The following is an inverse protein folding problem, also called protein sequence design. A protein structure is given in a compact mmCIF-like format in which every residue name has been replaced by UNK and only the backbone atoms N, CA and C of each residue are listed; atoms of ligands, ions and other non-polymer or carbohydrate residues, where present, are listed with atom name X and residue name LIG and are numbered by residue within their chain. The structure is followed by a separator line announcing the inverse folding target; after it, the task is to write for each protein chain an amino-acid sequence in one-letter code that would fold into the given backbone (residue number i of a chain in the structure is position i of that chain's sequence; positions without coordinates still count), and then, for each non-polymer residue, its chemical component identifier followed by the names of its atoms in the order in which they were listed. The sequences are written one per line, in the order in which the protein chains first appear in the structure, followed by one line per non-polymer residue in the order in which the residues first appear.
data_IF_621164240789
#
_entry.id   IF_621164240789
#
_cell.length_a   1.000
_cell.length_b   1.000
_cell.length_c   1.000
_cell.angle_alpha   90.00
_cell.angle_beta   90.00
_cell.angle_gamma   90.00
#
_symmetry.space_group_name_H-M   'P 1'
#
loop_
_entity.id
_entity.type
_entity.pdbx_description
1 polymer ?
#
# COMPACT_ATOMS: atom_id res chain seq x y z
N UNK A 1 -4.24 -5.05 16.56
CA UNK A 1 -3.76 -5.01 14.60
C UNK A 1 -4.49 -4.00 14.34
N UNK A 2 -3.70 -3.34 12.95
CA UNK A 2 -4.16 -2.15 12.34
C UNK A 2 -5.16 -2.32 11.77
N UNK A 3 -5.46 -3.66 11.43
CA UNK A 3 -6.63 -4.17 10.07
C UNK A 3 -7.65 -4.62 10.83
N UNK A 4 -7.95 -4.95 11.71
CA UNK A 4 -8.46 -5.59 12.57
C UNK A 4 -8.44 -7.17 12.46
N UNK A 5 -9.14 -7.85 12.09
CA UNK A 5 -9.11 -9.42 11.87
C UNK A 5 -8.57 -9.63 10.19
N UNK A 6 -8.17 -8.64 9.33
CA UNK A 6 -7.58 -9.18 8.09
C UNK A 6 -6.67 -8.62 8.32
N UNK A 7 -5.52 -9.61 7.56
CA UNK A 7 -3.90 -9.77 7.54
C UNK A 7 -4.04 -9.95 6.22
N UNK A 8 -3.27 -8.54 5.25
CA UNK A 8 -3.60 -8.77 3.96
C UNK A 8 -2.63 -9.13 3.38
N UNK A 9 -1.66 -9.39 4.04
CA UNK A 9 -0.08 -10.34 3.80
C UNK A 9 -0.84 -11.66 3.18
N UNK A 10 -1.66 -12.37 4.12
CA UNK A 10 -2.30 -13.87 3.66
C UNK A 10 -2.61 -13.36 1.98
N UNK A 11 -3.15 -12.15 1.57
CA UNK A 11 -3.61 -11.97 0.21
C UNK A 11 -2.32 -11.17 -1.09
N UNK A 12 -1.31 -11.50 -0.44
CA UNK A 12 -0.42 -11.01 -1.41
C UNK A 12 -0.18 -9.74 -1.24
N UNK A 13 -0.75 -8.78 -0.30
CA UNK A 13 -0.61 -7.20 0.05
C UNK A 13 0.14 -7.08 0.91
N UNK A 14 1.95 -6.87 0.92
CA UNK A 14 2.47 -6.25 1.89
C UNK A 14 1.92 -4.87 2.25
N UNK A 15 1.73 -4.58 3.70
CA UNK A 15 1.21 -3.48 3.80
C UNK A 15 2.66 -3.00 5.09
N UNK A 16 2.94 -1.47 4.51
CA UNK A 16 4.09 -1.05 5.20
C UNK A 16 3.56 0.16 6.15
N UNK A 17 3.75 0.48 7.36
CA UNK A 17 3.75 1.55 8.19
C UNK A 17 4.88 2.09 8.09
N UNK A 18 4.50 3.40 7.40
CA UNK A 18 5.61 4.65 7.37
C UNK A 18 5.44 5.71 8.32
N UNK A 19 6.13 6.40 9.04
CA UNK A 19 6.25 7.55 9.95
C UNK A 19 7.36 8.70 9.65
N UNK A 20 6.87 9.77 9.24
CA UNK A 20 7.72 10.86 8.55
C UNK A 20 7.79 11.76 9.76
N UNK A 21 8.51 12.12 10.00
CA UNK A 21 9.04 14.16 10.95
C UNK A 21 9.53 14.70 10.52
N UNK A 22 9.19 15.75 9.98
CA UNK A 22 9.69 16.82 9.66
C UNK A 22 10.16 18.17 11.03
N UNK A 23 11.61 17.25 11.56
CA UNK A 23 12.45 18.09 12.38
C UNK A 23 13.24 19.24 11.45
N UNK A 24 13.12 19.47 10.33
CA UNK A 24 13.51 20.52 9.86
C UNK A 24 13.09 22.01 9.85
N UNK A 25 13.84 23.36 9.78
CA UNK A 25 12.90 23.56 9.58
C UNK A 25 12.13 24.96 7.97
N UNK A 26 12.16 24.23 7.31
CA UNK A 26 11.38 23.83 5.81
C UNK A 26 10.12 23.17 5.96
N UNK A 27 9.17 23.66 4.79
CA UNK A 27 8.16 23.09 5.30
C UNK A 27 8.11 22.25 3.53
N UNK A 28 8.04 20.67 3.65
CA UNK A 28 8.00 19.81 3.16
C UNK A 28 6.82 19.23 1.68
N UNK A 29 7.20 19.14 0.67
CA UNK A 29 5.93 18.71 -0.25
C UNK A 29 6.43 17.22 -0.47
N UNK A 30 5.42 16.65 -0.10
CA UNK A 30 5.24 15.11 -0.56
C UNK A 30 4.81 14.45 -1.77
N UNK A 31 4.46 15.62 -2.25
CA UNK A 31 3.00 15.28 -3.56
C UNK A 31 3.90 14.22 -5.02
N UNK A 32 5.36 14.46 -4.94
CA UNK A 32 6.08 13.56 -5.79
C UNK A 32 7.01 12.61 -5.27
N UNK A 33 6.14 12.37 -3.54
CA UNK A 33 6.93 11.30 -2.97
C UNK A 33 6.40 10.18 -3.56
N UNK A 34 7.82 9.31 -3.64
CA UNK A 34 7.47 8.01 -4.20
C UNK A 34 7.94 6.80 -3.42
N UNK A 35 7.65 5.80 -3.31
CA UNK A 35 7.78 4.64 -1.88
C UNK A 35 7.94 3.28 -2.89
N UNK A 36 9.18 2.94 -2.60
CA UNK A 36 9.54 1.25 -3.78
C UNK A 36 9.84 0.56 -2.81
N UNK A 37 9.23 -0.51 -2.97
CA UNK A 37 9.96 -1.56 -2.12
C UNK A 37 10.68 -2.76 -3.33
N UNK A 38 11.92 -2.87 -2.95
CA UNK A 38 13.19 -3.25 -3.51
C UNK A 38 13.69 -4.53 -3.22
N UNK A 39 13.03 -5.73 -3.68
CA UNK A 39 13.28 -7.40 -2.88
C UNK A 39 15.15 -7.52 -3.32
N UNK A 40 15.64 -8.13 -3.07
CA UNK A 40 17.00 -8.92 -2.77
C UNK A 40 17.45 -9.16 -4.09
N UNK A 41 16.68 -9.20 -5.05
CA UNK A 41 16.78 -9.40 -6.64
C UNK A 41 17.00 -8.19 -7.49
N UNK A 42 16.74 -7.21 -6.81
CA UNK A 42 17.01 -5.76 -6.91
C UNK A 42 15.80 -5.41 -8.14
N UNK A 43 14.42 -6.17 -7.54
CA UNK A 43 13.35 -5.89 -8.66
C UNK A 43 12.41 -4.88 -7.54
N UNK A 44 11.75 -3.58 -8.76
CA UNK A 44 11.17 -2.90 -7.60
C UNK A 44 9.67 -3.11 -7.71
N UNK A 45 9.36 -2.85 -6.43
CA UNK A 45 7.87 -3.19 -6.52
C UNK A 45 6.79 -1.61 -6.17
N UNK A 46 6.56 -1.01 -7.06
CA UNK A 46 5.66 0.36 -6.93
C UNK A 46 4.36 0.39 -5.52
N UNK A 47 4.41 0.94 -4.53
CA UNK A 47 3.51 1.09 -3.86
C UNK A 47 1.95 1.16 -4.86
N UNK A 48 1.19 0.28 -4.27
CA UNK A 48 -0.07 0.18 -4.85
C UNK A 48 -1.00 0.98 -3.93
N UNK A 49 -1.53 1.76 -5.06
CA UNK A 49 -3.24 2.93 -4.62
C UNK A 49 -3.59 2.18 -3.39
N UNK A 50 -4.59 3.00 -2.53
CA UNK A 50 -5.08 2.25 -1.29
C UNK A 50 -6.30 1.22 -1.95
N UNK A 51 -6.89 2.12 -2.85
CA UNK A 51 -8.27 1.92 -3.54
C UNK A 51 -7.86 0.56 -5.20
N UNK A 52 -7.17 0.56 -5.28
CA UNK A 52 -6.64 -0.49 -6.12
C UNK A 52 -6.53 -1.89 -5.06
N UNK A 53 -5.73 -1.74 -3.96
CA UNK A 53 -5.51 -3.33 -3.35
C UNK A 53 -7.07 -4.19 -3.46
N UNK A 54 -7.74 -3.67 -3.32
CA UNK A 54 -9.53 -4.50 -3.88
C UNK A 54 -9.28 -5.22 -5.15
N UNK A 55 -8.69 -5.19 -6.07
CA UNK A 55 -8.63 -5.32 -7.26
C UNK A 55 -7.06 -6.34 -7.73
N UNK A 56 -6.15 -6.03 -6.83
CA UNK A 56 -4.87 -7.20 -7.34
C UNK A 56 -5.57 -8.35 -7.48
N UNK A 57 -6.05 -9.41 -6.80
CA UNK A 57 -7.18 -10.72 -6.88
C UNK A 57 -8.02 -10.08 -7.90
N UNK A 58 -7.83 -10.29 -8.98
CA UNK A 58 -9.17 -10.70 -10.25
C UNK A 58 -9.92 -11.59 -9.43
N UNK A 59 -11.45 -10.68 -10.31
CA UNK A 59 -12.58 -11.48 -9.64
C UNK A 59 -12.85 -12.84 -9.76
N UNK A 60 -12.70 -14.02 -8.77
CA UNK A 60 -12.78 -15.24 -8.61
C UNK A 60 -14.23 -14.97 -9.70
N UNK A 61 -14.16 -15.45 -10.74
CA UNK A 61 -15.09 -15.80 -11.68
C UNK A 61 -15.97 -17.18 -11.25
N UNK A 62 -17.33 -16.30 -11.03
CA UNK A 62 -18.22 -17.75 -10.64
C UNK A 62 -18.30 -19.19 -10.96
N UNK A 63 -18.39 -20.00 -10.67
CA UNK A 63 -17.85 -21.31 -11.51
C UNK A 63 -19.36 -21.69 -11.71
N UNK A 64 -19.45 -21.31 -12.94
CA UNK A 64 -21.07 -22.00 -13.20
C UNK A 64 -21.03 -23.01 -13.82
N UNK A 65 -21.46 -23.91 -13.25
CA UNK A 65 -21.09 -25.48 -13.72
C UNK A 65 -22.58 -25.79 -15.24
N UNK A 66 -22.03 -25.91 -15.90
CA UNK A 66 -23.03 -26.42 -17.17
C UNK A 66 -23.63 -27.42 -17.07
N UNK A 67 -25.07 -27.54 -16.64
CA UNK A 67 -25.75 -28.74 -15.94
C UNK A 67 -26.97 -27.90 -16.60
N UNK A 68 -27.81 -29.30 -16.99
CA UNK A 68 -29.28 -29.11 -17.56
C UNK A 68 -30.43 -28.39 -16.73
N UNK A 69 -30.38 -28.43 -15.65
CA UNK A 69 -31.50 -28.22 -14.69
C UNK A 69 -32.12 -26.64 -14.23
N UNK A 70 -33.41 -26.18 -14.37
CA UNK A 70 -34.08 -25.11 -14.32
C UNK A 70 -33.85 -24.26 -13.01
N UNK A 71 -32.99 -25.06 -12.04
CA UNK A 71 -32.73 -24.57 -10.71
C UNK A 71 -31.76 -24.58 -9.79
N UNK A 72 -31.02 -23.48 -10.60
CA UNK A 72 -29.82 -22.66 -10.83
C UNK A 72 -30.11 -21.64 -9.96
N UNK A 73 -30.42 -21.95 -8.53
CA UNK A 73 -29.95 -21.07 -7.21
C UNK A 73 -28.28 -20.78 -7.13
N UNK A 74 -27.75 -20.02 -7.54
CA UNK A 74 -26.38 -19.60 -7.25
C UNK A 74 -25.71 -19.78 -5.78
N UNK A 75 -25.24 -21.12 -5.47
CA UNK A 75 -24.67 -21.86 -4.73
C UNK A 75 -23.09 -21.48 -4.75
N UNK A 76 -22.96 -19.69 -3.97
CA UNK A 76 -22.04 -19.13 -4.23
C UNK A 76 -22.18 -17.33 -4.04
N UNK A 77 -22.87 -17.03 -3.19
CA UNK A 77 -23.08 -15.47 -2.52
C UNK A 77 -21.08 -15.47 -2.72
N UNK A 78 -20.71 -14.94 -3.66
CA UNK A 78 -18.96 -14.79 -3.44
C UNK A 78 -18.67 -13.55 -2.25
N UNK A 79 -17.58 -14.58 -1.37
CA UNK A 79 -17.00 -13.93 -0.74
C UNK A 79 -16.94 -12.81 -0.78
N UNK A 80 -17.38 -11.83 0.31
CA UNK A 80 -17.12 -10.64 0.26
C UNK A 80 -15.59 -10.85 -0.02
N UNK A 81 -14.79 -10.01 -0.90
CA UNK A 81 -13.42 -9.44 -1.32
C UNK A 81 -13.14 -8.64 0.00
N UNK A 82 -12.14 -9.45 0.97
CA UNK A 82 -11.90 -8.58 2.41
C UNK A 82 -10.62 -7.75 2.01
N UNK A 83 -10.11 -8.04 0.82
CA UNK A 83 -9.25 -6.50 0.33
C UNK A 83 -10.06 -5.08 0.10
N UNK A 84 -11.46 -4.77 0.03
CA UNK A 84 -12.39 -3.93 0.38
C UNK A 84 -12.75 -3.92 1.95
N UNK A 85 -11.92 -4.15 3.10
CA UNK A 85 -12.03 -3.52 4.14
C UNK A 85 -11.67 -1.86 4.37
N UNK A 86 -12.70 -1.22 4.78
CA UNK A 86 -11.83 0.18 4.97
C UNK A 86 -11.32 0.81 5.58
N UNK A 87 -10.72 -0.43 6.82
CA UNK A 87 -9.32 0.26 6.94
C UNK A 87 -8.20 -0.02 6.31
N UNK A 88 -8.28 -0.21 4.86
CA UNK A 88 -7.15 -0.48 4.07
C UNK A 88 -6.65 1.07 3.47
N UNK A 89 -8.49 2.04 2.94
CA UNK A 89 -8.07 3.19 2.22
C UNK A 89 -8.13 3.85 3.60
N UNK A 90 -8.56 3.98 4.86
CA UNK A 90 -8.45 5.10 5.57
C UNK A 90 -7.41 5.19 6.47
N UNK A 91 -6.86 3.93 6.27
CA UNK A 91 -5.38 3.96 7.12
C UNK A 91 -4.07 4.33 6.14
N UNK A 92 -4.68 4.42 4.41
CA UNK A 92 -3.18 5.00 3.78
C UNK A 92 -2.99 5.82 4.03
N UNK A 93 -1.57 6.34 3.64
CA UNK A 93 -0.54 7.25 3.71
C UNK A 93 -1.03 8.34 2.90
N UNK A 94 -1.43 9.76 3.29
CA UNK A 94 -2.37 10.89 2.41
C UNK A 94 -1.95 11.69 2.66
N UNK A 95 -0.79 12.22 3.80
CA UNK A 95 0.14 13.50 3.70
C UNK A 95 0.40 13.88 2.38
N UNK A 96 0.13 15.14 1.65
CA UNK A 96 0.34 15.98 0.84
C UNK A 96 1.67 17.10 1.72
N UNK A 97 1.87 17.05 2.31
CA UNK A 97 2.47 18.30 2.92
C UNK A 97 2.99 17.87 4.28
N UNK A 98 4.22 17.93 4.09
CA UNK A 98 4.38 18.15 6.09
C UNK A 98 5.24 19.54 7.04
N UNK A 99 5.00 20.35 7.12
CA UNK A 99 5.28 21.72 7.87
C UNK A 99 6.11 21.16 9.46
N UNK A 100 7.24 22.17 9.38
CA UNK A 100 8.46 21.99 10.25
C UNK A 100 7.53 21.34 11.61
N UNK A 101 8.43 20.09 12.42
CA UNK A 101 7.89 20.28 13.80
C UNK A 101 6.84 19.21 13.67
N UNK A 102 6.33 18.78 12.50
CA UNK A 102 4.74 17.90 11.99
C UNK A 102 5.15 16.42 12.10
N UNK A 103 4.20 15.72 12.00
CA UNK A 103 4.71 14.20 11.56
C UNK A 103 3.55 13.79 11.13
N UNK A 104 3.79 13.13 9.89
CA UNK A 104 2.31 12.16 9.04
C UNK A 104 2.91 10.79 9.01
N UNK A 105 1.58 9.96 8.88
CA UNK A 105 1.74 8.29 8.99
C UNK A 105 0.68 7.83 8.21
N UNK A 106 1.32 6.50 8.09
CA UNK A 106 0.05 5.57 7.12
C UNK A 106 0.97 5.03 6.16
N UNK A 107 0.16 3.87 5.93
CA UNK A 107 0.32 2.36 5.20
C UNK A 107 0.30 2.88 3.56
N UNK A 108 2.04 2.11 3.22
CA UNK A 108 1.73 2.11 1.84
C UNK A 108 1.91 0.73 1.31
N UNK A 109 0.91 0.04 0.30
CA UNK A 109 0.47 -1.38 -0.10
C UNK A 109 1.48 -1.89 -0.93
N UNK A 110 2.05 -3.08 -0.96
CA UNK A 110 2.77 -3.43 -1.91
C UNK A 110 2.27 -4.93 -3.02
N UNK A 111 2.05 -5.12 -3.88
CA UNK A 111 2.28 -6.54 -4.43
C UNK A 111 3.24 -7.75 -4.39
N UNK A 112 3.59 -7.62 -3.15
CA UNK A 112 4.44 -8.98 -2.79
C UNK A 112 4.08 -9.18 -1.07
N UNK A 113 4.34 -11.00 -1.03
CA UNK A 113 4.82 -11.19 0.59
C UNK A 113 5.99 -10.04 1.33
N UNK A 114 5.96 -10.27 2.20
CA UNK A 114 7.12 -9.88 3.02
C UNK A 114 8.83 -10.76 2.04
N UNK A 115 9.87 -10.01 2.51
CA UNK A 115 11.07 -10.67 1.72
C UNK A 115 12.12 -10.56 2.73
N UNK A 116 13.01 -11.21 3.20
CA UNK A 116 13.91 -10.68 3.74
C UNK A 116 15.18 -10.09 3.06
N UNK A 117 15.77 -9.45 3.49
CA UNK A 117 16.91 -8.63 2.79
C UNK A 117 15.94 -7.42 1.30
N UNK A 118 15.21 -7.05 1.37
CA UNK A 118 14.93 -6.18 1.14
C UNK A 118 14.55 -4.63 1.70
N UNK A 119 14.13 -4.06 0.58
CA UNK A 119 14.77 -2.41 1.23
C UNK A 119 13.34 -1.78 0.47
N UNK A 120 12.78 -0.37 1.45
CA UNK A 120 11.99 0.20 1.31
C UNK A 120 12.97 1.48 0.49
N UNK A 121 12.67 2.23 -0.12
CA UNK A 121 12.66 2.95 -0.89
C UNK A 121 12.30 4.31 -1.03
N UNK A 122 12.70 5.50 -0.10
CA UNK A 122 11.68 6.22 -0.55
C UNK A 122 12.27 7.83 -1.31
N UNK A 123 11.61 8.27 -2.00
CA UNK A 123 12.01 9.75 -2.89
C UNK A 123 11.61 10.46 -3.37
N UNK A 124 11.94 11.67 -4.11
CA UNK A 124 10.95 12.92 -4.50
C UNK A 124 10.24 13.57 -3.47
N UNK A 125 10.87 13.34 -2.13
CA UNK A 125 10.73 14.53 -0.95
C UNK A 125 11.43 15.97 -1.12
N UNK A 126 10.78 16.81 -1.60
CA UNK A 126 10.98 18.25 -1.75
C UNK A 126 10.81 19.36 -0.36
N UNK A 127 11.79 20.42 -0.81
CA UNK A 127 11.30 21.61 0.17
C UNK A 127 9.98 22.16 -1.22
N UNK A 128 9.24 22.73 0.20
CA UNK A 128 7.72 23.19 -0.28
C UNK A 128 7.67 24.61 -1.14
N UNK A 129 9.11 25.26 -0.69
CA UNK A 129 9.46 26.93 -1.40
C UNK A 129 10.37 26.85 -2.75
N UNK A 130 11.10 26.04 -2.33
CA UNK A 130 12.51 25.98 -3.80
C UNK A 130 12.16 24.88 -4.66
N UNK A 131 11.46 23.92 -4.15
CA UNK A 131 11.13 22.74 -5.22
C UNK A 131 12.52 22.15 -5.45
N UNK A 132 13.41 22.24 -4.18
CA UNK A 132 14.82 21.46 -3.96
C UNK A 132 14.61 19.77 -3.45
N UNK A 133 14.99 19.03 -4.21
CA UNK A 133 14.99 17.68 -3.56
C UNK A 133 15.59 17.02 -2.53
N UNK A 134 15.69 16.97 -1.44
CA UNK A 134 16.40 16.95 0.10
C UNK A 134 17.12 15.86 -0.20
N UNK A 135 16.88 14.15 -0.17
CA UNK A 135 17.18 13.27 -0.16
C UNK A 135 16.51 12.27 -0.79
N UNK A 136 17.29 10.60 -0.36
CA UNK A 136 16.14 9.37 -0.67
C UNK A 136 16.68 9.01 0.80
N UNK A 137 15.69 7.61 0.89
CA UNK A 137 15.83 7.19 2.09
C UNK A 137 15.74 5.40 1.86
N UNK A 138 16.97 4.57 2.20
CA UNK A 138 17.19 3.58 2.18
C UNK A 138 16.73 2.51 3.38
N UNK A 139 15.35 2.13 3.70
CA UNK A 139 15.22 1.59 5.30
C UNK A 139 15.03 0.03 4.76
N UNK A 140 16.49 -1.07 5.24
CA UNK A 140 16.40 -2.58 4.92
C UNK A 140 15.41 -3.44 5.66
N UNK A 141 14.73 -4.35 5.27
CA UNK A 141 13.94 -5.57 6.43
C UNK A 141 14.66 -6.51 6.11
N UNK A 142 15.21 -6.77 7.58
CA UNK A 142 15.41 -8.01 8.09
C UNK A 142 15.06 -8.83 8.68
#
# INVERSE_FOLDING_TARGET
MAFGKLNPNQYGILPVLVLLQNDGPQTLTLEGMRVEYILASRQRIEATPAREVAYVKGVNKPNVYPGPLPTGIPRGLGKKNPLRAWEIEGRAFAAKMLPPGQSASGFFYFQSPHRPGSVLYITGIREAGTRRELFYAEIPFE
#
